data_IF_687105541787
#
_entry.id   IF_687105541787
#
_cell.length_a   1.000
_cell.length_b   1.000
_cell.length_c   1.000
_cell.angle_alpha   90.00
_cell.angle_beta   90.00
_cell.angle_gamma   90.00
#
_symmetry.space_group_name_H-M   'P 1'
#
loop_
_entity.id
_entity.type
_entity.pdbx_description
1 polymer ?
#
# COMPACT_ATOMS: atom_id res chain seq x y z
N UNK A 1 -13.56 -11.46 20.42
CA UNK A 1 -12.95 -10.71 18.37
C UNK A 1 -13.97 -11.80 17.49
N UNK A 2 -15.01 -10.91 17.20
CA UNK A 2 -16.19 -11.52 16.21
C UNK A 2 -15.70 -11.34 15.12
N UNK A 3 -15.51 -12.69 14.50
CA UNK A 3 -14.91 -13.14 13.45
C UNK A 3 -15.25 -12.58 11.89
N UNK A 4 -14.87 -11.70 10.86
CA UNK A 4 -15.51 -11.03 9.95
C UNK A 4 -15.67 -12.61 8.98
N UNK A 5 -16.96 -12.71 8.68
CA UNK A 5 -17.66 -13.82 7.77
C UNK A 5 -16.73 -14.06 6.96
N UNK A 6 -16.75 -14.89 6.08
CA UNK A 6 -15.83 -15.71 5.15
C UNK A 6 -16.64 -14.55 3.57
N UNK A 7 -17.87 -14.49 3.59
CA UNK A 7 -18.28 -13.38 2.65
C UNK A 7 -17.99 -12.14 2.85
N UNK A 8 -17.63 -11.62 4.20
CA UNK A 8 -16.84 -10.08 4.42
C UNK A 8 -15.51 -9.95 4.18
N UNK A 9 -14.35 -11.33 4.43
CA UNK A 9 -13.32 -11.60 3.92
C UNK A 9 -13.59 -11.66 2.68
N UNK A 10 -14.40 -11.78 1.37
CA UNK A 10 -14.46 -11.87 -0.02
C UNK A 10 -14.82 -10.64 -0.35
N UNK A 11 -15.43 -9.98 0.35
CA UNK A 11 -16.12 -8.18 -0.44
C UNK A 11 -14.82 -7.36 -0.23
N UNK A 12 -13.98 -7.76 0.96
CA UNK A 12 -12.68 -6.60 1.51
C UNK A 12 -11.91 -7.30 0.74
N UNK A 13 -11.61 -8.51 0.23
CA UNK A 13 -10.69 -8.84 -0.89
C UNK A 13 -10.80 -8.31 -2.17
N UNK A 14 -11.86 -8.29 -2.30
CA UNK A 14 -12.46 -7.28 -3.78
C UNK A 14 -11.96 -5.71 -3.90
N UNK A 15 -12.49 -5.25 -2.41
CA UNK A 15 -12.25 -3.80 -2.35
C UNK A 15 -10.84 -3.85 -2.57
N UNK A 16 -9.45 -4.24 -1.47
CA UNK A 16 -8.19 -4.41 -1.60
C UNK A 16 -7.83 -4.46 -2.68
N UNK A 17 -8.24 -5.18 -3.70
CA UNK A 17 -7.71 -5.47 -5.17
C UNK A 17 -8.00 -4.25 -6.17
N UNK A 18 -9.07 -3.41 -5.90
CA UNK A 18 -9.65 -2.33 -6.49
C UNK A 18 -8.68 -1.18 -6.13
N UNK A 19 -8.92 -0.93 -5.19
CA UNK A 19 -7.30 -0.09 -4.33
C UNK A 19 -6.00 -0.06 -4.84
N UNK A 20 -5.71 -1.86 -4.48
CA UNK A 20 -4.16 -1.90 -5.64
C UNK A 20 -3.89 -1.47 -6.79
N UNK A 21 -5.38 -1.73 -7.26
CA UNK A 21 -5.28 -1.27 -9.32
C UNK A 21 -5.27 -0.02 -9.09
N UNK A 22 -6.06 0.92 -8.33
CA UNK A 22 -6.01 2.50 -8.54
C UNK A 22 -4.97 2.75 -8.02
N UNK A 23 -4.54 2.60 -6.89
CA UNK A 23 -2.97 3.16 -6.22
C UNK A 23 -1.93 2.78 -7.65
N UNK A 24 -2.03 1.77 -8.33
CA UNK A 24 -0.96 1.23 -9.10
C UNK A 24 -1.06 2.32 -10.33
N UNK A 25 -2.08 2.46 -10.77
CA UNK A 25 -2.16 3.78 -11.91
C UNK A 25 -2.13 4.82 -11.74
N UNK A 26 -2.13 5.36 -10.23
CA UNK A 26 -2.15 6.63 -9.93
C UNK A 26 -0.72 7.01 -10.42
N UNK A 27 0.25 5.83 -9.54
CA UNK A 27 1.94 5.62 -9.62
C UNK A 27 2.39 5.82 -11.44
N UNK A 28 1.86 4.87 -12.03
CA UNK A 28 2.01 4.95 -13.08
C UNK A 28 1.92 6.41 -13.92
N UNK A 29 0.35 7.21 -13.56
CA UNK A 29 0.04 8.23 -14.33
C UNK A 29 1.18 9.60 -13.95
N UNK A 30 1.35 9.40 -12.30
CA UNK A 30 1.86 10.55 -11.62
C UNK A 30 3.23 10.55 -12.17
N UNK A 31 4.42 9.15 -12.68
CA UNK A 31 5.12 9.38 -13.30
C UNK A 31 5.78 9.37 -14.93
N UNK A 32 4.31 9.04 -15.36
CA UNK A 32 3.96 9.94 -16.45
C UNK A 32 3.77 11.45 -16.95
N UNK A 33 3.06 11.82 -15.57
CA UNK A 33 2.99 13.59 -15.90
C UNK A 33 4.97 13.96 -15.43
N UNK A 34 5.24 13.88 -14.50
CA UNK A 34 6.84 13.74 -14.49
C UNK A 34 7.19 13.78 -15.56
N UNK A 35 7.57 12.92 -16.52
CA UNK A 35 8.11 12.25 -17.51
C UNK A 35 7.72 12.91 -18.81
N UNK A 36 6.10 13.48 -18.90
CA UNK A 36 5.34 14.25 -19.81
C UNK A 36 5.80 15.82 -19.77
N UNK A 37 6.56 16.29 -18.62
CA UNK A 37 6.51 17.43 -18.61
C UNK A 37 7.44 18.31 -19.27
N UNK A 38 7.11 18.72 -20.78
CA UNK A 38 8.04 19.61 -21.55
C UNK A 38 8.62 20.77 -21.08
N UNK A 39 8.56 21.22 -19.79
CA UNK A 39 9.15 22.73 -19.23
C UNK A 39 10.80 21.55 -18.34
N UNK A 40 10.98 20.51 -18.31
CA UNK A 40 11.95 19.74 -17.82
C UNK A 40 13.14 19.44 -18.37
N UNK A 41 12.65 19.63 -20.22
CA UNK A 41 13.58 19.16 -21.30
C UNK A 41 13.95 20.65 -21.92
N UNK A 42 13.01 21.56 -22.08
CA UNK A 42 13.01 22.85 -22.68
C UNK A 42 14.40 23.21 -22.51
N UNK A 43 15.61 23.26 -23.00
CA UNK A 43 17.36 24.03 -22.90
C UNK A 43 16.62 25.13 -23.15
N UNK A 44 17.52 26.05 -22.00
CA UNK A 44 17.08 27.58 -22.31
C UNK A 44 18.02 27.60 -23.91
N UNK A 45 17.42 28.01 -24.58
CA UNK A 45 17.90 28.52 -26.08
C UNK A 45 18.87 29.82 -25.79
N UNK A 46 20.14 29.65 -25.35
CA UNK A 46 20.97 30.27 -25.88
C UNK A 46 21.79 31.01 -26.95
N UNK A 47 21.08 31.86 -27.58
CA UNK A 47 21.42 32.38 -28.73
C UNK A 47 23.03 32.43 -29.13
N UNK A 48 23.67 31.80 -29.84
CA UNK A 48 25.53 31.89 -30.18
C UNK A 48 25.45 31.92 -31.04
N UNK A 49 25.87 33.07 -31.90
CA UNK A 49 26.34 33.47 -33.26
C UNK A 49 26.40 34.60 -33.80
N UNK A 50 27.12 35.54 -33.23
CA UNK A 50 27.23 36.67 -34.59
C UNK A 50 27.19 38.30 -34.19
N UNK A 51 28.25 38.67 -33.21
CA UNK A 51 29.07 40.27 -33.60
C UNK A 51 28.49 41.58 -32.96
N UNK A 52 29.15 42.29 -32.83
CA UNK A 52 28.71 43.33 -32.04
C UNK A 52 28.74 44.71 -32.44
N UNK A 53 27.49 45.92 -31.57
CA UNK A 53 26.94 46.81 -31.84
C UNK A 53 26.87 47.32 -30.34
N UNK A 54 27.56 48.09 -29.49
CA UNK A 54 27.19 48.86 -28.72
C UNK A 54 26.05 49.23 -27.72
N UNK A 55 25.84 50.40 -26.46
CA UNK A 55 25.43 49.97 -25.02
C UNK A 55 24.69 50.70 -25.12
N UNK A 56 23.62 50.67 -23.73
CA UNK A 56 22.59 51.89 -22.99
C UNK A 56 21.84 50.18 -22.23
N UNK A 57 21.49 50.15 -20.66
CA UNK A 57 22.51 51.75 -19.87
C UNK A 57 21.85 50.87 -18.51
N UNK A 58 23.58 50.48 -17.78
CA UNK A 58 23.27 49.92 -16.34
C UNK A 58 23.92 51.39 -15.68
N UNK A 59 22.85 51.73 -14.62
CA UNK A 59 23.53 52.82 -13.65
C UNK A 59 24.61 52.12 -12.92
N UNK A 60 25.18 53.40 -12.46
CA UNK A 60 26.67 53.38 -11.62
C UNK A 60 26.84 52.85 -9.76
N UNK A 61 27.96 52.18 -9.57
CA UNK A 61 28.60 52.40 -8.20
C UNK A 61 28.62 51.04 -7.71
N UNK A 62 30.37 51.04 -7.73
CA UNK A 62 31.29 50.95 -7.23
C UNK A 62 31.90 50.64 -5.92
N UNK A 63 32.38 49.40 -6.39
CA UNK A 63 34.09 49.18 -5.99
C UNK A 63 34.22 48.88 -4.48
N UNK A 64 34.73 47.89 -3.75
CA UNK A 64 35.84 47.30 -3.06
C UNK A 64 34.76 46.88 -1.46
N UNK A 65 35.43 45.93 -0.57
CA UNK A 65 36.07 44.92 -0.70
C UNK A 65 36.33 44.12 0.57
N UNK A 66 37.55 42.98 0.64
CA UNK A 66 37.77 42.85 2.04
C UNK A 66 36.98 41.05 2.75
N UNK A 67 37.78 40.01 2.60
CA UNK A 67 37.76 39.33 2.99
C UNK A 67 37.15 39.20 4.72
N UNK A 68 36.21 38.62 5.61
CA UNK A 68 36.29 38.35 6.75
C UNK A 68 35.05 37.07 6.88
N UNK A 69 36.01 36.03 7.41
CA UNK A 69 36.01 35.36 8.62
C UNK A 69 34.34 34.56 9.40
N UNK A 70 34.54 33.76 9.52
CA UNK A 70 33.64 32.70 10.35
C UNK A 70 32.85 33.39 11.18
N UNK A 71 31.14 33.68 10.68
CA UNK A 71 30.17 33.77 12.10
C UNK A 71 29.31 32.55 11.86
N UNK A 72 28.75 31.59 12.28
CA UNK A 72 27.46 31.44 12.60
C UNK A 72 27.19 31.29 14.40
N UNK A 73 26.28 32.46 14.44
CA UNK A 73 25.77 32.33 15.75
C UNK A 73 24.44 32.27 15.62
N UNK A 74 23.79 31.46 16.60
CA UNK A 74 22.88 30.66 16.85
C UNK A 74 21.43 32.21 17.06
N UNK A 75 20.15 31.20 15.96
CA UNK A 75 19.40 32.08 16.35
C UNK A 75 18.09 31.86 15.30
N UNK A 76 17.32 30.75 15.17
CA UNK A 76 16.17 30.46 13.81
C UNK A 76 15.93 28.89 14.59
N UNK A 77 15.29 28.25 15.29
CA UNK A 77 14.23 27.44 15.26
C UNK A 77 13.50 27.31 13.54
N UNK A 78 14.13 26.37 13.06
CA UNK A 78 13.40 26.68 11.66
C UNK A 78 13.17 24.95 11.89
N UNK A 79 12.03 24.08 12.43
CA UNK A 79 11.65 22.45 12.83
C UNK A 79 10.78 22.64 11.05
N UNK A 80 11.06 21.58 10.51
CA UNK A 80 10.60 21.72 8.85
C UNK A 80 11.35 20.79 8.12
N UNK A 81 10.99 19.47 7.98
CA UNK A 81 10.00 18.80 7.74
C UNK A 81 10.23 18.44 6.48
N UNK A 82 10.17 17.37 5.66
CA UNK A 82 11.00 16.44 4.93
C UNK A 82 9.73 16.08 4.15
N UNK A 83 9.10 17.91 3.19
CA UNK A 83 8.08 18.01 2.16
C UNK A 83 8.67 17.53 1.07
N UNK A 84 9.27 16.22 0.87
CA UNK A 84 9.15 16.16 -0.45
C UNK A 84 8.57 14.66 -0.67
N UNK A 85 7.75 14.21 -0.13
CA UNK A 85 6.74 13.06 -0.23
C UNK A 85 5.48 13.85 -1.62
N UNK A 86 5.80 13.90 -2.42
CA UNK A 86 4.95 13.85 -3.60
C UNK A 86 3.80 13.04 -3.32
N UNK A 87 2.97 13.50 -4.64
CA UNK A 87 1.48 12.39 -4.53
C UNK A 87 2.20 10.91 -5.17
N UNK A 88 2.86 11.01 -5.91
CA UNK A 88 4.18 9.92 -6.12
C UNK A 88 4.55 8.70 -4.55
N UNK A 89 5.09 9.18 -3.84
CA UNK A 89 5.37 8.82 -2.27
C UNK A 89 4.06 8.30 -1.42
N UNK A 90 2.67 9.42 -1.62
CA UNK A 90 1.35 8.95 -1.16
C UNK A 90 0.69 7.81 -2.20
N UNK A 91 0.71 7.76 -3.37
CA UNK A 91 0.30 6.49 -4.00
C UNK A 91 0.91 5.47 -3.21
N UNK A 92 2.32 5.53 -3.64
CA UNK A 92 3.37 4.39 -3.48
C UNK A 92 3.05 3.62 -1.80
N UNK A 93 2.69 4.39 -0.68
CA UNK A 93 2.33 4.46 0.56
C UNK A 93 1.01 3.47 0.23
N UNK A 94 -0.01 3.75 -0.34
CA UNK A 94 -1.51 3.36 -0.28
C UNK A 94 -1.11 1.78 -0.60
N UNK A 95 -0.41 1.74 -2.06
CA UNK A 95 -0.31 0.33 -2.53
C UNK A 95 0.27 -0.11 -1.90
N UNK A 96 1.38 -0.19 -1.12
CA UNK A 96 2.12 -0.81 -0.23
C UNK A 96 0.77 -1.40 1.25
N UNK A 97 0.11 -0.43 1.42
CA UNK A 97 -0.98 -0.79 2.18
C UNK A 97 -2.02 -1.68 2.04
N UNK A 98 -2.58 -1.36 0.66
CA UNK A 98 -3.38 -2.27 0.09
C UNK A 98 -2.57 -4.04 0.01
N UNK A 99 -1.88 -4.18 -0.21
CA UNK A 99 -1.17 -5.25 -0.76
C UNK A 99 -0.65 -5.99 0.88
N UNK A 100 -0.45 -5.30 2.01
CA UNK A 100 -0.70 -5.75 2.95
C UNK A 100 -1.72 -6.37 3.41
N UNK A 101 -3.08 -5.84 3.38
CA UNK A 101 -3.70 -5.92 3.76
C UNK A 101 -4.54 -7.32 2.85
N UNK A 102 -4.51 -7.29 1.50
CA UNK A 102 -4.31 -8.13 0.32
C UNK A 102 -3.92 -9.50 0.83
N UNK A 103 -2.34 -9.49 1.36
CA UNK A 103 -1.76 -11.00 2.16
C UNK A 103 -2.61 -11.28 3.18
N UNK A 104 -2.93 -10.62 3.90
CA UNK A 104 -3.77 -10.53 5.27
C UNK A 104 -4.94 -11.61 5.07
N UNK A 105 -5.61 -10.93 4.07
CA UNK A 105 -7.00 -12.07 3.79
C UNK A 105 -6.96 -13.36 2.78
N UNK A 106 -5.69 -13.26 2.20
CA UNK A 106 -5.02 -14.39 1.45
C UNK A 106 -4.88 -15.47 2.34
N UNK A 107 -4.02 -14.86 3.60
CA UNK A 107 -3.52 -15.76 4.92
C UNK A 107 -4.54 -16.65 5.78
N UNK A 108 -5.60 -15.71 5.61
CA UNK A 108 -7.28 -16.16 6.45
C UNK A 108 -7.91 -17.40 5.44
N UNK A 109 -7.19 -17.42 4.17
CA UNK A 109 -8.24 -18.67 3.64
C UNK A 109 -7.82 -20.21 3.88
N UNK A 110 -6.91 -20.52 4.27
CA UNK A 110 -6.78 -21.72 4.53
C UNK A 110 -6.94 -22.12 6.08
N UNK A 111 -6.61 -21.05 7.02
CA UNK A 111 -7.25 -21.40 8.38
C UNK A 111 -8.78 -21.44 7.93
N UNK A 112 -9.57 -21.00 7.78
CA UNK A 112 -10.75 -21.25 7.06
C UNK A 112 -11.49 -22.54 7.09
N UNK A 113 -10.18 -22.81 5.94
CA UNK A 113 -10.34 -24.46 5.38
C UNK A 113 -9.79 -25.57 6.43
N UNK A 114 -9.08 -25.51 6.82
CA UNK A 114 -8.72 -26.16 7.81
C UNK A 114 -9.28 -26.04 9.08
N UNK A 115 -10.17 -25.31 9.51
CA UNK A 115 -11.44 -25.07 10.83
C UNK A 115 -12.90 -25.75 10.14
N UNK A 116 -13.13 -25.66 9.01
CA UNK A 116 -14.43 -26.38 7.97
C UNK A 116 -13.88 -28.25 8.18
N UNK A 117 -12.63 -28.67 7.91
CA UNK A 117 -11.69 -29.76 7.86
C UNK A 117 -12.40 -30.64 9.40
N UNK A 118 -11.47 -30.22 9.95
CA UNK A 118 -11.79 -30.16 11.90
C UNK A 118 -13.47 -30.35 12.17
N UNK A 119 -13.85 -29.93 11.99
CA UNK A 119 -15.55 -29.41 12.45
C UNK A 119 -16.21 -30.85 11.59
N UNK A 120 -15.77 -30.89 9.94
CA UNK A 120 -16.65 -32.22 9.42
C UNK A 120 -15.99 -33.30 10.00
N UNK A 121 -14.61 -33.69 10.33
CA UNK A 121 -14.50 -34.50 11.30
C UNK A 121 -14.59 -35.03 12.64
N UNK A 122 -15.00 -33.86 13.38
CA UNK A 122 -16.42 -34.24 14.74
C UNK A 122 -17.82 -34.34 14.18
N UNK A 123 -17.97 -33.76 13.57
CA UNK A 123 -19.69 -34.67 13.00
C UNK A 123 -19.82 -35.78 12.06
N UNK A 124 -18.13 -36.37 11.78
CA UNK A 124 -18.57 -37.62 11.63
C UNK A 124 -18.04 -39.16 12.58
N UNK A 125 -17.77 -38.09 13.62
CA UNK A 125 -17.60 -39.03 14.87
C UNK A 125 -18.54 -38.85 16.00
N UNK A 126 -19.49 -38.01 15.77
CA UNK A 126 -20.59 -37.79 16.19
C UNK A 126 -21.74 -38.85 15.66
N UNK A 127 -21.84 -38.54 14.16
CA UNK A 127 -22.12 -39.50 13.45
C UNK A 127 -22.10 -41.41 14.07
N UNK A 128 -20.63 -41.44 14.00
CA UNK A 128 -20.34 -43.36 14.10
C UNK A 128 -20.64 -43.39 15.42
N UNK A 129 -20.54 -42.31 16.83
CA UNK A 129 -21.41 -42.60 18.12
C UNK A 129 -22.42 -42.88 18.06
N UNK A 130 -23.40 -42.30 17.24
CA UNK A 130 -25.02 -42.76 17.21
C UNK A 130 -25.42 -43.38 16.20
N UNK A 131 -24.54 -43.95 15.58
CA UNK A 131 -24.50 -45.48 14.45
C UNK A 131 -24.44 -46.38 15.50
N UNK A 132 -23.18 -46.45 16.46
CA UNK A 132 -23.05 -47.44 17.05
C UNK A 132 -24.66 -47.65 18.32
N UNK A 133 -24.39 -46.67 19.05
CA UNK A 133 -25.31 -46.56 20.09
C UNK A 133 -26.52 -46.85 19.60
N UNK A 134 -27.08 -46.84 18.23
CA UNK A 134 -28.47 -47.43 17.51
C UNK A 134 -28.22 -48.98 17.53
N UNK A 135 -27.39 -49.72 17.05
CA UNK A 135 -26.27 -50.75 16.66
C UNK A 135 -26.88 -51.48 18.07
N UNK A 136 -25.90 -50.51 19.34
CA UNK A 136 -26.21 -51.40 20.56
C UNK A 136 -27.62 -51.91 21.25
N UNK A 137 -28.54 -50.60 20.95
CA UNK A 137 -30.10 -50.71 21.15
C UNK A 137 -30.59 -51.98 20.53
N UNK A 138 -30.28 -51.70 19.37
CA UNK A 138 -31.25 -53.09 18.37
C UNK A 138 -30.61 -54.42 18.82
N UNK A 139 -29.50 -54.86 19.29
CA UNK A 139 -29.36 -55.59 20.40
C UNK A 139 -29.88 -56.16 21.37
N UNK A 140 -30.70 -54.77 22.02
CA UNK A 140 -31.37 -54.80 23.24
C UNK A 140 -32.52 -55.42 22.84
N UNK A 141 -33.07 -55.08 21.66
CA UNK A 141 -34.64 -55.41 20.98
C UNK A 141 -34.95 -56.51 20.60
N UNK A 142 -33.51 -56.91 20.16
CA UNK A 142 -33.38 -58.59 19.57
C UNK A 142 -34.18 -59.17 20.91
N UNK A 143 -36.03 -60.02 20.45
CA UNK A 143 -36.44 -60.50 21.59
C UNK A 143 -35.68 -61.40 22.02
N UNK A 144 -35.19 -61.64 23.30
CA UNK A 144 -34.65 -63.19 24.32
C UNK A 144 -35.81 -63.88 23.96
N UNK A 145 -35.53 -64.60 23.17
CA UNK A 145 -36.66 -65.76 22.63
C UNK A 145 -36.95 -66.84 24.05
N UNK A 146 -38.08 -66.47 24.72
CA UNK A 146 -38.45 -67.49 25.06
C UNK A 146 -38.91 -68.63 24.67
#
# INVERSE_FOLDING_TARGET
>A
MAGKSTQELGVEGQRHLEETINAAFQILSSMNEELCNPFLWATPSTPAGGAPAYPQLNTPGDISSEISIHQPDAGGSGGGGGAGGGALDEARLRYKSAVASLRAVLAAIPCSSQELAEKNKHVKLLIDQFRNLISDFSMWQSPSCS
#
